data_IF_134179486974
#
_entry.id   IF_134179486974
#
_cell.length_a   1.000
_cell.length_b   1.000
_cell.length_c   1.000
_cell.angle_alpha   90.00
_cell.angle_beta   90.00
_cell.angle_gamma   90.00
#
_symmetry.space_group_name_H-M   'P 1'
#
loop_
_entity.id
_entity.type
_entity.pdbx_description
1 polymer ?
#
# COMPACT_ATOMS: atom_id res chain seq x y z
N UNK A 1 5.51 -52.08 50.94
CA UNK A 1 5.17 -51.93 49.72
C UNK A 1 5.45 -50.35 49.90
N UNK A 2 6.71 -49.90 49.24
CA UNK A 2 7.33 -49.44 48.12
C UNK A 2 6.12 -48.19 47.47
N UNK A 3 6.83 -47.07 47.17
CA UNK A 3 7.98 -46.75 46.52
C UNK A 3 8.56 -45.50 46.74
N UNK A 4 9.83 -45.00 46.75
CA UNK A 4 10.56 -43.91 46.44
C UNK A 4 10.45 -43.29 45.38
N UNK A 5 11.44 -41.90 45.11
CA UNK A 5 10.55 -40.25 44.83
C UNK A 5 11.60 -40.05 43.17
N UNK A 6 10.90 -39.44 42.45
CA UNK A 6 11.48 -39.07 41.10
C UNK A 6 10.46 -37.73 41.03
N UNK A 7 11.64 -36.45 41.21
CA UNK A 7 12.22 -35.61 40.85
C UNK A 7 11.52 -35.24 39.77
N UNK A 8 10.57 -33.68 39.81
CA UNK A 8 10.54 -32.75 38.61
C UNK A 8 11.56 -31.96 38.97
N UNK A 9 12.00 -32.50 37.41
CA UNK A 9 13.14 -31.30 36.97
C UNK A 9 12.83 -30.15 36.56
N UNK A 10 12.50 -29.11 36.91
CA UNK A 10 12.49 -27.93 36.35
C UNK A 10 13.37 -27.66 34.88
N UNK A 11 12.38 -27.98 34.22
CA UNK A 11 13.34 -27.70 32.59
C UNK A 11 12.98 -26.23 32.13
N UNK A 12 13.98 -25.74 32.64
CA UNK A 12 14.68 -24.26 32.42
C UNK A 12 15.33 -23.90 31.01
N UNK A 13 14.67 -24.58 29.85
CA UNK A 13 15.28 -24.53 28.67
C UNK A 13 14.91 -22.73 28.34
N UNK A 14 16.44 -22.51 28.47
CA UNK A 14 16.73 -21.09 28.01
C UNK A 14 16.91 -21.05 26.51
N UNK A 15 15.61 -20.57 25.83
CA UNK A 15 15.31 -19.93 24.63
C UNK A 15 15.79 -18.54 23.93
N UNK A 16 17.43 -18.46 23.96
CA UNK A 16 17.98 -17.33 24.07
C UNK A 16 17.93 -17.41 22.38
N UNK A 17 17.51 -17.89 21.57
CA UNK A 17 17.40 -18.09 20.20
C UNK A 17 16.13 -17.37 19.22
N UNK A 18 14.94 -17.65 20.09
CA UNK A 18 13.72 -17.23 19.59
C UNK A 18 13.71 -16.12 19.53
N UNK A 19 13.57 -15.13 20.16
CA UNK A 19 13.99 -13.47 19.95
C UNK A 19 13.79 -12.84 18.78
N UNK A 20 14.95 -12.86 17.93
CA UNK A 20 15.25 -12.82 16.61
C UNK A 20 13.99 -13.62 15.40
N UNK A 21 14.21 -14.47 15.38
CA UNK A 21 13.00 -15.27 14.94
C UNK A 21 11.74 -14.90 14.73
N UNK A 22 11.31 -14.48 15.82
CA UNK A 22 9.78 -14.32 16.03
C UNK A 22 9.87 -13.06 15.37
N UNK A 23 10.45 -12.23 15.11
CA UNK A 23 10.52 -10.50 15.10
C UNK A 23 10.23 -10.96 13.79
N UNK A 24 11.17 -11.45 12.87
CA UNK A 24 11.19 -11.55 11.31
C UNK A 24 10.26 -12.27 11.13
N UNK A 25 9.07 -13.15 11.37
CA UNK A 25 8.15 -13.97 11.34
C UNK A 25 7.14 -13.35 11.44
N UNK A 26 6.98 -12.30 13.11
CA UNK A 26 5.53 -11.63 12.56
C UNK A 26 5.68 -10.33 11.80
N UNK A 27 6.93 -10.20 11.25
CA UNK A 27 7.11 -8.71 10.72
C UNK A 27 6.62 -9.64 8.98
N UNK A 28 7.15 -10.36 8.50
CA UNK A 28 6.61 -11.34 7.27
C UNK A 28 5.34 -11.24 7.57
N UNK A 29 4.49 -11.97 9.20
CA UNK A 29 3.01 -12.16 8.88
C UNK A 29 1.95 -10.96 8.89
N UNK A 30 2.61 -9.87 8.99
CA UNK A 30 2.26 -8.83 9.42
C UNK A 30 2.00 -7.97 7.76
N UNK A 31 2.96 -8.03 7.00
CA UNK A 31 3.41 -7.41 5.50
C UNK A 31 2.04 -8.59 4.81
N UNK A 32 2.13 -9.82 4.94
CA UNK A 32 1.48 -10.42 4.33
C UNK A 32 -0.28 -10.62 4.76
N UNK A 33 -1.04 -10.12 5.70
CA UNK A 33 -2.35 -9.37 6.58
C UNK A 33 -2.75 -8.23 5.81
N UNK A 34 -1.60 -6.99 5.92
CA UNK A 34 -1.41 -6.19 5.08
C UNK A 34 -2.16 -6.08 3.23
N UNK A 35 -0.74 -6.64 2.82
CA UNK A 35 -0.88 -7.29 1.42
C UNK A 35 -2.27 -7.74 1.01
N UNK A 36 -2.86 -8.84 1.87
CA UNK A 36 -4.27 -10.11 1.78
C UNK A 36 -5.47 -8.88 1.64
N UNK A 37 -5.19 -8.16 2.50
CA UNK A 37 -6.18 -6.77 2.75
C UNK A 37 -6.63 -5.84 1.47
N UNK A 38 -5.24 -5.04 0.73
CA UNK A 38 -5.52 -4.44 -0.20
C UNK A 38 -6.00 -5.75 -1.49
N UNK A 39 -5.08 -7.01 -1.57
CA UNK A 39 -5.79 -7.71 -2.47
C UNK A 39 -7.43 -7.91 -2.80
N UNK A 40 -7.80 -8.17 -1.39
CA UNK A 40 -9.03 -8.62 -1.56
C UNK A 40 -10.02 -7.39 -1.71
N UNK A 41 -9.81 -5.87 -1.73
CA UNK A 41 -10.42 -4.68 -1.74
C UNK A 41 -10.02 -4.82 -3.10
N UNK A 42 -8.80 -4.57 -4.02
CA UNK A 42 -9.05 -4.15 -5.30
C UNK A 42 -9.57 -5.08 -5.92
N UNK A 43 -9.88 -6.84 -5.75
CA UNK A 43 -10.63 -7.56 -6.84
C UNK A 43 -12.33 -6.88 -6.16
N UNK A 44 -12.55 -6.17 -5.13
CA UNK A 44 -13.66 -6.05 -5.06
C UNK A 44 -14.41 -4.78 -5.69
N UNK A 45 -12.91 -3.56 -5.86
CA UNK A 45 -13.78 -2.69 -6.55
C UNK A 45 -13.16 -2.06 -8.08
N UNK A 46 -12.50 -3.01 -8.24
CA UNK A 46 -11.42 -3.45 -9.70
C UNK A 46 -12.32 -4.14 -10.28
N UNK A 47 -12.75 -3.79 -11.58
CA UNK A 47 -13.47 -5.19 -12.65
C UNK A 47 -12.87 -6.45 -13.16
N UNK A 48 -11.60 -7.43 -12.15
CA UNK A 48 -11.39 -8.24 -12.90
C UNK A 48 -10.18 -8.24 -13.94
N UNK A 49 -8.90 -7.27 -13.37
CA UNK A 49 -7.76 -7.74 -13.63
C UNK A 49 -6.64 -8.24 -12.37
N UNK A 50 -7.15 -9.26 -12.19
CA UNK A 50 -6.05 -10.47 -10.75
C UNK A 50 -4.87 -10.14 -10.88
N UNK A 51 -4.75 -9.80 -11.95
CA UNK A 51 -2.50 -9.85 -12.00
C UNK A 51 -2.55 -7.91 -11.92
N UNK A 52 -3.14 -7.67 -12.04
CA UNK A 52 -2.76 -5.92 -11.04
C UNK A 52 -2.69 -6.27 -9.55
N UNK A 53 -4.39 -6.61 -9.17
CA UNK A 53 -4.36 -6.93 -7.90
C UNK A 53 -3.55 -7.73 -6.86
N UNK A 54 -2.89 -8.77 -7.23
CA UNK A 54 -1.64 -9.72 -6.94
C UNK A 54 -0.45 -8.63 -6.89
N UNK A 55 0.03 -7.58 -8.17
CA UNK A 55 1.17 -6.88 -8.17
C UNK A 55 0.83 -5.61 -7.26
N UNK A 56 0.17 -5.15 -7.13
CA UNK A 56 -0.15 -4.54 -6.03
C UNK A 56 0.04 -4.65 -4.51
N UNK A 57 -0.50 -5.86 -4.45
CA UNK A 57 -0.90 -6.79 -3.17
C UNK A 57 0.62 -6.97 -2.83
N UNK A 58 1.83 -7.58 -3.76
CA UNK A 58 3.08 -7.78 -3.60
C UNK A 58 3.63 -7.06 -3.63
N UNK A 59 3.51 -5.48 -3.72
CA UNK A 59 4.33 -4.41 -3.33
C UNK A 59 3.78 -3.76 -1.98
N UNK A 60 3.29 -4.17 -1.36
CA UNK A 60 2.81 -4.20 -0.16
C UNK A 60 3.43 -4.99 1.15
N UNK A 61 3.17 -6.08 0.15
CA UNK A 61 4.41 -8.00 1.57
C UNK A 61 5.32 -7.34 1.01
N UNK A 62 6.66 -7.00 0.01
CA UNK A 62 7.74 -6.69 -0.37
C UNK A 62 8.35 -5.39 0.87
N UNK A 63 7.11 -4.23 0.68
CA UNK A 63 8.13 -2.90 1.06
C UNK A 63 7.53 -2.69 2.72
N UNK A 64 6.82 -3.42 3.08
CA UNK A 64 6.18 -3.64 4.28
C UNK A 64 7.06 -4.65 5.52
N UNK A 65 7.68 -5.62 4.75
CA UNK A 65 9.11 -6.49 5.56
C UNK A 65 9.25 -5.95 6.62
N UNK A 66 9.88 -4.65 6.52
CA UNK A 66 10.40 -4.02 7.54
C UNK A 66 10.25 -2.93 8.31
N UNK A 67 8.95 -2.17 7.93
CA UNK A 67 8.23 -1.22 8.41
C UNK A 67 8.01 -1.47 9.99
N UNK A 68 8.08 -2.66 10.57
CA UNK A 68 7.57 -2.67 11.91
C UNK A 68 6.80 -1.94 12.58
N UNK A 69 5.42 -1.95 12.22
CA UNK A 69 4.29 -1.21 12.29
C UNK A 69 4.01 -2.43 13.85
N UNK A 70 3.54 -1.13 14.76
CA UNK A 70 2.45 -1.74 15.60
C UNK A 70 0.93 -2.49 15.43
N UNK A 71 0.40 -2.98 16.25
CA UNK A 71 -0.63 -3.72 16.11
C UNK A 71 -2.02 -2.87 15.84
N UNK A 72 -1.89 -1.21 16.37
CA UNK A 72 -2.75 -0.16 16.11
C UNK A 72 -2.45 0.15 14.60
N UNK A 73 -0.85 0.31 14.09
CA UNK A 73 -0.96 0.79 13.08
C UNK A 73 -0.83 -0.04 11.82
N UNK A 74 -0.94 -1.08 12.09
CA UNK A 74 -1.29 -2.37 11.10
C UNK A 74 -2.45 -2.29 10.95
N UNK A 75 -3.57 -2.22 11.56
CA UNK A 75 -5.04 -2.54 11.86
C UNK A 75 -5.50 -0.81 10.99
N UNK A 76 -4.88 -0.11 11.19
CA UNK A 76 -5.04 1.17 10.68
C UNK A 76 -4.71 1.40 9.33
N UNK A 77 -3.61 0.74 8.58
CA UNK A 77 -3.23 0.09 7.02
C UNK A 77 -4.17 -0.61 6.62
N UNK A 78 -4.28 -1.91 7.19
CA UNK A 78 -5.80 -2.48 6.77
C UNK A 78 -7.05 -1.78 6.25
N UNK A 79 -7.37 -0.70 7.53
CA UNK A 79 -8.96 -0.21 7.35
C UNK A 79 -9.07 0.92 6.16
N UNK A 80 -7.68 1.38 5.85
CA UNK A 80 -7.23 2.00 4.68
C UNK A 80 -7.52 1.74 3.50
N UNK A 81 -6.15 0.28 3.33
CA UNK A 81 -6.13 -0.52 1.98
C UNK A 81 -7.49 -1.62 1.86
N UNK A 82 -8.69 -1.38 2.75
CA UNK A 82 -9.58 -1.95 2.20
C UNK A 82 -10.86 -1.39 2.23
N UNK A 83 -10.83 0.27 1.74
CA UNK A 83 -11.97 1.08 1.52
C UNK A 83 -12.84 1.38 2.88
N UNK A 84 -12.65 1.00 3.82
CA UNK A 84 -13.52 1.27 4.99
C UNK A 84 -13.04 1.91 5.75
N UNK A 85 -12.33 3.16 5.36
CA UNK A 85 -12.16 4.68 5.91
C UNK A 85 -12.45 5.42 5.20
N UNK A 86 -13.86 6.21 5.52
CA UNK A 86 -14.37 7.12 4.86
C UNK A 86 -13.69 8.59 5.22
N UNK A 87 -12.83 9.65 4.08
CA UNK A 87 -11.91 10.20 4.38
C UNK A 87 -12.90 11.61 5.01
N UNK A 88 -13.93 11.25 4.92
CA UNK A 88 -14.77 12.73 5.18
C UNK A 88 -14.56 11.93 6.99
N UNK A 89 -14.50 11.27 7.23
CA UNK A 89 -14.38 10.63 8.79
C UNK A 89 -13.07 10.11 9.41
N UNK A 90 -11.93 10.92 8.65
CA UNK A 90 -10.68 11.00 9.69
C UNK A 90 -10.97 12.06 10.67
N UNK A 91 -10.76 11.42 11.48
CA UNK A 91 -10.48 12.28 12.93
C UNK A 91 -9.19 12.66 13.41
N UNK A 92 -8.95 13.18 14.61
CA UNK A 92 -7.48 13.80 15.04
C UNK A 92 -6.24 12.38 15.33
N UNK A 93 -7.27 11.24 15.32
CA UNK A 93 -6.36 9.90 16.09
C UNK A 93 -6.15 9.41 14.79
N UNK A 94 -6.96 9.13 13.50
CA UNK A 94 -6.57 8.97 12.13
C UNK A 94 -4.81 9.52 11.52
N UNK A 95 -5.28 11.09 11.41
CA UNK A 95 -4.74 11.61 10.82
C UNK A 95 -2.86 11.22 12.00
N UNK A 96 -3.34 11.37 13.31
CA UNK A 96 -2.03 10.59 13.89
C UNK A 96 -1.37 9.62 13.34
N UNK A 97 -2.05 8.53 13.50
CA UNK A 97 -2.00 7.43 12.83
C UNK A 97 -1.16 7.35 11.29
N UNK A 98 -1.72 8.22 10.32
CA UNK A 98 -1.26 7.95 9.32
C UNK A 98 0.14 8.50 8.93
N UNK A 99 0.69 9.82 9.77
CA UNK A 99 1.78 10.60 10.35
C UNK A 99 2.92 9.43 10.57
N UNK A 100 2.26 8.78 11.62
CA UNK A 100 3.53 7.88 12.53
C UNK A 100 4.02 6.14 11.28
N UNK A 101 2.81 6.20 10.22
CA UNK A 101 2.65 5.06 9.10
C UNK A 101 3.47 5.43 8.18
N UNK A 102 3.42 6.73 7.69
CA UNK A 102 4.28 7.41 6.49
C UNK A 102 5.99 7.68 7.29
N UNK A 103 5.63 7.81 8.48
CA UNK A 103 7.79 7.97 9.39
C UNK A 103 8.12 6.45 9.17
N UNK A 104 7.72 5.74 8.79
CA UNK A 104 7.78 3.81 8.78
C UNK A 104 8.18 3.06 7.52
N UNK A 105 7.58 3.73 6.28
CA UNK A 105 7.39 3.12 5.15
C UNK A 105 8.33 4.20 4.38
N UNK A 106 9.20 3.51 3.07
CA UNK A 106 9.45 4.54 2.24
C UNK A 106 8.90 4.48 1.23
N UNK A 107 8.19 6.06 1.05
CA UNK A 107 8.01 6.21 0.03
C UNK A 107 8.57 6.25 -1.30
N UNK A 108 9.54 6.12 -1.57
CA UNK A 108 10.43 6.21 -2.79
C UNK A 108 10.53 4.91 -2.77
N UNK A 109 10.60 3.95 -2.26
CA UNK A 109 10.64 2.65 -2.64
C UNK A 109 9.52 1.68 -3.07
N UNK A 110 7.93 2.28 -2.43
CA UNK A 110 6.79 2.05 -2.86
C UNK A 110 6.49 2.95 -4.13
N UNK A 111 6.36 4.10 -4.86
CA UNK A 111 6.37 4.28 -5.54
C UNK A 111 7.31 3.78 -7.11
N UNK A 112 8.51 3.54 -6.96
CA UNK A 112 9.08 2.66 -7.95
C UNK A 112 8.38 1.52 -7.92
N UNK A 113 8.23 0.54 -6.66
CA UNK A 113 7.46 -0.74 -7.28
C UNK A 113 6.17 -0.36 -7.60
N UNK A 114 5.35 0.10 -7.17
CA UNK A 114 4.38 0.71 -7.90
C UNK A 114 3.64 0.92 -9.19
N UNK A 115 4.93 1.31 -9.67
CA UNK A 115 5.19 1.88 -11.20
C UNK A 115 4.99 1.06 -12.30
N UNK A 116 5.37 -0.16 -11.72
CA UNK A 116 5.45 -1.76 -12.66
C UNK A 116 4.71 -2.52 -12.97
N UNK A 117 3.23 -2.15 -11.74
CA UNK A 117 1.83 -3.11 -11.53
C UNK A 117 1.07 -1.95 -12.97
N UNK A 118 1.48 -0.77 -13.35
CA UNK A 118 0.49 0.10 -14.30
C UNK A 118 0.33 -0.56 -15.41
N UNK A 119 1.32 -1.29 -15.88
CA UNK A 119 1.75 -2.46 -17.21
C UNK A 119 0.74 -3.42 -17.60
N UNK A 120 -0.21 -3.75 -16.09
CA UNK A 120 -1.05 -5.08 -16.25
C UNK A 120 -2.65 -4.04 -16.39
N UNK A 121 -2.77 -2.94 -15.91
CA UNK A 121 -3.94 -1.96 -16.47
C UNK A 121 -3.62 -1.34 -18.02
N UNK A 122 -2.65 -0.97 -18.62
CA UNK A 122 -2.60 -1.30 -19.58
C UNK A 122 -2.88 -2.23 -20.63
N UNK A 123 -2.80 -3.64 -20.22
CA UNK A 123 -3.48 -4.81 -21.31
C UNK A 123 -4.47 -4.96 -21.20
N UNK A 124 -5.19 -4.35 -20.10
CA UNK A 124 -7.01 -4.42 -20.27
C UNK A 124 -7.72 -3.07 -20.71
N UNK A 125 -6.91 -1.97 -20.87
CA UNK A 125 -7.41 -0.97 -21.82
C UNK A 125 -6.53 -1.40 -22.94
N UNK A 126 -7.22 -2.32 -23.75
CA UNK A 126 -7.17 -2.17 -25.57
C UNK A 126 -7.68 -0.67 -25.70
N UNK A 127 -7.01 -0.21 -26.39
CA UNK A 127 -7.06 1.15 -26.86
C UNK A 127 -8.47 1.12 -27.92
N UNK A 128 -9.80 1.55 -27.71
CA UNK A 128 -10.46 1.55 -28.56
C UNK A 128 -10.30 1.89 -29.70
N UNK A 129 -10.46 1.46 -30.94
CA UNK A 129 -9.63 1.96 -32.37
C UNK A 129 -11.28 3.02 -33.01
N UNK A 130 -10.98 4.21 -32.16
CA UNK A 130 -11.64 5.02 -32.45
C UNK A 130 -10.45 5.80 -32.98
N UNK A 131 -10.15 5.83 -34.48
CA UNK A 131 -9.56 6.43 -35.05
C UNK A 131 -9.46 8.09 -34.12
N UNK A 132 -8.17 8.69 -34.40
CA UNK A 132 -7.98 10.30 -33.89
C UNK A 132 -9.05 11.19 -34.32
N UNK A 133 -10.20 11.09 -33.21
CA UNK A 133 -11.13 12.60 -33.58
C UNK A 133 -10.40 13.61 -33.74
N UNK A 134 -10.02 14.07 -34.86
CA UNK A 134 -9.42 15.34 -35.28
C UNK A 134 -10.05 16.26 -34.42
N UNK A 135 -9.04 16.92 -33.12
CA UNK A 135 -9.19 17.84 -32.57
C UNK A 135 -10.48 18.93 -33.55
N UNK A 136 -11.37 19.71 -33.40
CA UNK A 136 -12.28 20.72 -34.11
C UNK A 136 -10.95 21.93 -33.92
N UNK A 137 -11.29 22.75 -35.09
CA UNK A 137 -10.25 23.88 -34.77
C UNK A 137 -10.79 24.96 -33.71
N UNK A 138 -12.32 25.03 -33.06
CA UNK A 138 -12.12 25.76 -31.83
C UNK A 138 -11.83 25.35 -30.44
N UNK A 139 -11.64 23.59 -30.43
CA UNK A 139 -10.80 23.24 -29.24
C UNK A 139 -9.30 23.31 -29.50
N UNK A 140 -8.86 23.32 -30.59
CA UNK A 140 -7.30 23.76 -30.75
C UNK A 140 -7.14 25.22 -30.34
N UNK A 141 -8.62 26.14 -30.96
CA UNK A 141 -8.06 28.00 -30.29
C UNK A 141 -8.08 27.89 -29.07
N UNK A 142 -9.10 26.88 -28.49
CA UNK A 142 -9.38 27.25 -26.58
C UNK A 142 -7.83 26.40 -26.13
N UNK A 143 -7.45 26.02 -26.45
CA UNK A 143 -5.97 25.27 -25.89
C UNK A 143 -5.07 26.32 -25.74
N UNK A 144 -4.85 26.98 -27.47
CA UNK A 144 -4.00 28.04 -27.61
C UNK A 144 -4.55 29.44 -26.31
N UNK A 145 -5.64 29.63 -26.59
CA UNK A 145 -6.32 30.92 -25.18
C UNK A 145 -6.35 30.67 -23.98
N UNK A 146 -5.62 29.15 -23.92
CA UNK A 146 -5.15 28.63 -22.49
C UNK A 146 -3.81 28.95 -22.27
N UNK A 147 -2.90 28.57 -22.63
CA UNK A 147 -1.83 28.32 -22.89
C UNK A 147 -1.09 29.98 -22.97
N UNK A 148 -1.66 30.97 -23.59
CA UNK A 148 -1.71 32.72 -23.69
C UNK A 148 -1.79 33.06 -22.21
N UNK A 149 -2.75 32.51 -21.42
CA UNK A 149 -2.93 32.99 -19.98
C UNK A 149 -2.09 32.49 -19.24
N UNK A 150 -1.58 31.61 -18.97
CA UNK A 150 -0.16 30.71 -18.74
C UNK A 150 0.77 31.79 -18.43
N UNK A 151 1.43 31.96 -20.23
CA UNK A 151 2.59 33.42 -20.48
C UNK A 151 2.25 34.57 -19.37
N UNK A 152 1.01 35.18 -19.36
CA UNK A 152 0.89 35.95 -19.55
C UNK A 152 1.05 36.32 -17.29
N UNK A 153 0.93 35.28 -16.51
CA UNK A 153 0.42 35.28 -15.23
C UNK A 153 1.47 34.88 -14.66
N UNK A 154 3.01 34.52 -15.54
CA UNK A 154 4.37 33.92 -15.48
C UNK A 154 5.16 35.33 -15.27
N UNK A 155 5.22 36.31 -16.21
CA UNK A 155 5.94 37.59 -16.11
C UNK A 155 5.76 38.75 -15.29
N UNK A 156 4.50 38.83 -14.13
CA UNK A 156 4.74 39.81 -12.80
C UNK A 156 5.11 39.33 -11.79
N UNK A 157 6.08 38.29 -11.84
CA UNK A 157 6.98 37.77 -10.88
C UNK A 157 8.48 38.18 -10.54
N UNK A 158 8.52 39.39 -10.96
CA UNK A 158 10.21 39.77 -10.83
C UNK A 158 9.80 41.37 -10.10
#
# INVERSE_FOLDING_TARGET
MALHPLSRIAITTLIAGAGLLNLALADSAQAKRIAKANYQYCIQESLANPYYCDCISKVYEENLGDANLSKTEENFVIKVLSGKLALDALGPQELALSELVTQKIDAAQFESSFTQCFGYLEESFEPSTTQPDTISQDQQKAIEEAEAIEEIEGEEGI
#
